data_IF_213792573989
#
_entry.id   IF_213792573989
#
_cell.length_a   1.000
_cell.length_b   1.000
_cell.length_c   1.000
_cell.angle_alpha   90.00
_cell.angle_beta   90.00
_cell.angle_gamma   90.00
#
_symmetry.space_group_name_H-M   'P 1'
#
loop_
_entity.id
_entity.type
_entity.pdbx_description
1 polymer ?
#
# COMPACT_ATOMS: atom_id res chain seq x y z
N UNK A 1 17.23 20.10 -19.18
CA UNK A 1 16.49 19.29 -18.58
C UNK A 1 15.73 19.24 -16.61
N UNK A 2 14.98 18.57 -16.54
CA UNK A 2 14.31 18.59 -14.93
C UNK A 2 14.13 17.45 -14.57
N UNK A 3 14.31 16.99 -13.27
CA UNK A 3 13.94 16.11 -12.36
C UNK A 3 12.71 16.23 -11.68
N UNK A 4 11.52 15.50 -11.71
CA UNK A 4 10.39 16.10 -10.95
C UNK A 4 9.36 15.22 -10.68
N UNK A 5 8.74 14.96 -9.40
CA UNK A 5 7.87 13.39 -9.28
C UNK A 5 8.33 11.77 -9.97
N UNK A 6 9.70 12.21 -9.72
CA UNK A 6 10.03 10.75 -9.93
C UNK A 6 10.32 10.31 -11.55
N UNK A 7 10.15 11.91 -12.40
CA UNK A 7 10.10 11.42 -14.04
C UNK A 7 11.48 12.48 -14.46
N UNK A 8 12.56 12.67 -14.87
CA UNK A 8 13.08 13.15 -15.93
C UNK A 8 12.73 13.75 -17.04
N UNK A 9 12.73 14.92 -17.66
CA UNK A 9 12.13 15.76 -18.10
C UNK A 9 12.94 16.20 -19.25
N UNK A 10 12.95 16.31 -20.59
CA UNK A 10 14.10 16.76 -21.29
C UNK A 10 13.45 17.08 -22.58
N UNK A 11 13.69 18.66 -22.54
CA UNK A 11 12.99 19.66 -23.79
C UNK A 11 13.94 19.87 -24.59
N UNK A 12 13.43 20.11 -25.73
CA UNK A 12 14.43 20.44 -26.83
C UNK A 12 13.58 22.28 -27.41
N UNK A 13 14.12 23.13 -27.56
CA UNK A 13 13.15 24.24 -28.10
C UNK A 13 13.87 24.29 -29.30
N UNK A 14 13.29 25.33 -30.55
CA UNK A 14 13.84 26.02 -31.40
C UNK A 14 14.23 27.15 -31.22
N UNK A 15 14.98 27.46 -32.21
CA UNK A 15 15.24 29.59 -31.64
C UNK A 15 14.00 30.35 -31.43
N UNK A 16 12.81 29.93 -31.52
CA UNK A 16 11.65 30.85 -31.59
C UNK A 16 11.16 30.07 -30.51
N UNK A 17 11.41 29.56 -29.04
CA UNK A 17 11.26 28.63 -28.04
C UNK A 17 10.11 27.75 -28.54
N UNK A 18 9.64 26.94 -29.82
CA UNK A 18 9.12 26.01 -29.91
C UNK A 18 9.35 24.59 -29.68
N UNK A 19 8.18 23.18 -29.54
CA UNK A 19 9.55 22.14 -28.89
C UNK A 19 9.57 21.52 -30.26
N UNK A 20 10.72 20.85 -30.25
CA UNK A 20 11.02 20.01 -31.74
C UNK A 20 11.00 18.87 -31.43
N UNK A 21 10.16 18.09 -32.70
CA UNK A 21 9.95 16.47 -32.57
C UNK A 21 10.78 16.25 -32.95
N UNK A 22 10.78 14.50 -32.68
CA UNK A 22 11.78 13.82 -33.59
C UNK A 22 13.12 13.47 -33.24
N UNK A 23 13.74 14.46 -32.43
CA UNK A 23 15.00 14.51 -31.86
C UNK A 23 15.31 13.18 -30.95
N UNK A 24 16.44 12.36 -30.86
CA UNK A 24 16.42 11.52 -30.54
C UNK A 24 17.20 11.89 -29.26
N UNK A 25 16.66 10.81 -28.34
CA UNK A 25 17.43 11.22 -26.77
C UNK A 25 17.84 9.94 -26.56
N UNK A 26 18.95 9.92 -25.47
CA UNK A 26 18.93 8.70 -24.96
C UNK A 26 19.26 9.34 -23.75
N UNK A 27 18.91 8.43 -22.48
CA UNK A 27 19.14 8.39 -21.24
C UNK A 27 19.17 7.49 -20.43
N UNK A 28 20.30 7.18 -19.39
CA UNK A 28 21.03 6.21 -19.34
C UNK A 28 20.73 5.19 -20.14
N UNK A 29 21.07 5.02 -21.45
CA UNK A 29 21.68 3.83 -22.13
C UNK A 29 19.84 3.59 -23.03
N UNK A 30 18.79 4.08 -22.64
CA UNK A 30 17.39 4.45 -23.05
C UNK A 30 17.07 4.86 -24.22
N UNK A 31 17.31 4.52 -25.41
CA UNK A 31 16.68 5.52 -26.44
C UNK A 31 15.41 5.90 -26.78
N UNK A 32 14.81 7.36 -26.35
CA UNK A 32 14.05 8.11 -26.54
C UNK A 32 13.61 9.40 -27.96
N UNK A 33 12.56 9.44 -27.97
CA UNK A 33 12.57 10.51 -28.94
C UNK A 33 11.64 11.99 -28.23
N UNK A 34 11.93 12.89 -29.02
CA UNK A 34 11.03 14.30 -28.20
C UNK A 34 9.98 13.86 -29.10
N UNK A 35 8.74 14.57 -28.61
CA UNK A 35 7.36 14.45 -29.02
C UNK A 35 6.89 15.84 -29.69
N UNK A 36 5.23 15.81 -30.00
CA UNK A 36 5.41 17.41 -30.84
C UNK A 36 5.53 18.50 -29.66
N UNK A 37 5.63 18.32 -28.35
CA UNK A 37 6.16 19.84 -27.76
C UNK A 37 7.42 19.21 -26.88
N UNK A 38 8.36 18.74 -28.36
CA UNK A 38 9.65 18.74 -28.31
C UNK A 38 10.11 18.02 -26.64
N UNK A 39 9.79 17.40 -25.83
CA UNK A 39 9.46 16.80 -25.01
C UNK A 39 9.56 15.50 -24.54
N UNK A 40 10.87 14.53 -24.06
CA UNK A 40 11.42 13.32 -23.75
C UNK A 40 11.24 13.31 -22.49
N UNK A 41 10.47 12.02 -21.62
CA UNK A 41 10.60 11.83 -20.80
C UNK A 41 10.66 10.71 -20.13
N UNK A 42 11.23 10.33 -18.95
CA UNK A 42 11.79 8.44 -18.61
C UNK A 42 11.51 8.90 -16.94
N UNK A 43 11.11 7.35 -16.71
CA UNK A 43 10.58 7.11 -14.62
C UNK A 43 11.92 6.85 -14.22
N UNK A 44 12.07 7.44 -13.12
CA UNK A 44 13.49 7.36 -12.46
C UNK A 44 13.47 6.56 -11.74
N UNK A 45 13.96 5.37 -11.76
CA UNK A 45 13.96 3.75 -10.63
C UNK A 45 14.51 4.39 -9.31
N UNK A 46 16.03 4.40 -9.54
CA UNK A 46 16.92 4.54 -8.79
C UNK A 46 17.59 6.04 -8.52
N UNK A 47 18.30 6.11 -7.20
CA UNK A 47 18.74 7.36 -6.99
C UNK A 47 20.21 7.38 -7.65
N UNK A 48 20.63 8.52 -8.17
CA UNK A 48 22.08 8.58 -9.27
C UNK A 48 21.55 9.60 -9.71
N UNK A 49 23.73 10.26 -10.51
CA UNK A 49 23.15 11.03 -11.61
C UNK A 49 22.98 10.39 -13.63
N UNK A 50 22.10 10.66 -13.46
CA UNK A 50 21.44 10.26 -14.99
C UNK A 50 22.21 10.89 -15.92
N UNK A 51 23.20 10.33 -17.33
CA UNK A 51 23.64 10.91 -18.08
C UNK A 51 22.24 11.02 -19.69
N UNK A 52 22.70 12.22 -19.56
CA UNK A 52 21.29 12.27 -21.18
C UNK A 52 22.18 12.49 -22.30
N UNK A 53 22.13 12.40 -23.77
CA UNK A 53 22.81 12.15 -24.58
C UNK A 53 21.90 12.74 -25.52
N UNK A 54 21.73 13.80 -26.07
CA UNK A 54 21.02 14.68 -27.24
C UNK A 54 21.76 14.44 -28.89
N UNK A 55 20.96 13.99 -29.71
CA UNK A 55 21.16 14.14 -31.55
C UNK A 55 20.83 15.26 -32.17
N UNK A 56 21.72 16.22 -32.05
CA UNK A 56 20.31 17.58 -32.72
C UNK A 56 21.25 17.40 -33.75
N UNK A 57 20.74 16.74 -34.82
CA UNK A 57 21.06 16.59 -36.17
C UNK A 57 22.59 16.25 -36.72
N UNK A 58 23.05 15.87 -35.94
CA UNK A 58 24.64 14.95 -36.22
C UNK A 58 25.03 15.82 -34.72
N UNK A 59 25.15 16.82 -34.15
CA UNK A 59 25.61 17.77 -32.86
C UNK A 59 24.85 16.85 -31.63
N UNK A 60 25.62 15.83 -31.33
CA UNK A 60 26.02 15.65 -29.76
C UNK A 60 26.30 16.61 -28.74
N UNK A 61 24.98 16.15 -27.95
CA UNK A 61 25.14 17.48 -26.49
C UNK A 61 24.65 16.56 -25.35
N UNK A 62 25.55 16.37 -24.34
CA UNK A 62 25.80 15.51 -23.17
C UNK A 62 25.25 17.10 -21.68
N UNK A 63 24.84 15.86 -21.42
CA UNK A 63 23.86 16.93 -19.93
C UNK A 63 23.70 15.37 -19.12
N UNK A 64 23.31 16.32 -17.66
CA UNK A 64 23.19 15.72 -16.21
C UNK A 64 22.05 15.71 -15.67
N UNK A 65 21.72 14.75 -14.75
CA UNK A 65 20.11 14.69 -13.95
C UNK A 65 20.79 14.08 -12.52
N UNK A 66 20.76 14.69 -11.79
CA UNK A 66 21.08 14.20 -10.13
C UNK A 66 19.51 13.94 -9.72
N UNK A 67 19.18 12.76 -9.72
CA UNK A 67 18.11 12.15 -8.96
C UNK A 67 18.40 11.67 -7.07
N UNK A 68 18.15 12.35 -6.40
CA UNK A 68 18.25 11.92 -4.91
C UNK A 68 16.82 11.28 -4.66
N UNK A 69 17.08 10.69 -3.21
CA UNK A 69 16.19 9.92 -2.72
C UNK A 69 15.85 9.95 -1.19
N UNK A 70 14.91 9.58 -0.47
CA UNK A 70 14.43 10.36 0.46
C UNK A 70 14.63 8.86 1.39
N UNK A 71 15.42 9.42 2.69
CA UNK A 71 15.22 8.19 3.63
C UNK A 71 13.86 8.86 4.84
N UNK A 72 13.23 7.44 5.10
CA UNK A 72 11.72 7.79 6.33
C UNK A 72 12.16 7.08 7.50
N UNK A 73 12.28 7.62 8.33
CA UNK A 73 12.39 7.10 9.75
C UNK A 73 11.26 7.21 10.22
N UNK A 74 10.59 6.81 11.56
CA UNK A 74 9.63 7.19 12.65
C UNK A 74 9.64 6.82 14.09
N UNK A 75 8.78 7.53 14.55
CA UNK A 75 8.86 6.85 16.07
C UNK A 75 7.58 7.65 16.49
N UNK A 76 7.26 6.34 17.42
CA UNK A 76 5.65 6.06 17.80
C UNK A 76 5.53 6.87 19.57
N UNK A 77 5.08 7.76 19.76
CA UNK A 77 4.76 8.42 20.81
C UNK A 77 2.84 8.62 21.35
N UNK A 78 2.88 7.75 22.19
CA UNK A 78 1.46 7.72 22.20
C UNK A 78 0.44 6.98 21.21
N UNK A 79 -0.05 8.33 20.70
CA UNK A 79 -1.57 8.05 19.82
C UNK A 79 -0.68 8.93 18.34
N UNK A 80 0.04 8.99 18.66
CA UNK A 80 0.63 10.33 17.50
C UNK A 80 2.35 9.31 16.99
N UNK A 81 1.96 9.42 15.83
CA UNK A 81 3.27 8.56 15.01
C UNK A 81 4.03 9.71 14.43
N UNK A 82 5.24 10.12 14.84
CA UNK A 82 6.44 10.66 14.09
C UNK A 82 6.87 10.66 13.15
N UNK A 83 6.74 10.92 12.00
CA UNK A 83 7.60 10.79 10.82
C UNK A 83 8.62 11.61 10.25
N UNK A 84 9.71 10.93 10.58
CA UNK A 84 10.86 12.04 9.76
C UNK A 84 11.58 11.54 8.36
N UNK A 85 11.55 12.54 7.39
CA UNK A 85 12.16 12.53 6.05
C UNK A 85 13.29 13.29 6.05
N UNK A 86 14.57 12.38 5.38
CA UNK A 86 15.80 13.07 5.55
C UNK A 86 16.26 12.69 4.20
N UNK A 87 17.49 13.28 3.84
CA UNK A 87 18.25 13.02 2.72
C UNK A 87 19.61 12.24 3.37
N UNK A 88 20.29 11.89 2.13
CA UNK A 88 21.17 10.92 2.27
C UNK A 88 22.42 11.26 3.30
N UNK A 89 22.53 12.74 3.35
CA UNK A 89 23.35 13.42 4.68
C UNK A 89 22.55 13.72 6.02
N UNK A 90 21.15 13.20 5.78
CA UNK A 90 20.64 12.92 7.16
C UNK A 90 20.22 14.35 7.63
N UNK A 91 20.10 15.41 6.45
CA UNK A 91 19.38 16.24 6.62
C UNK A 91 17.73 16.41 6.39
N UNK A 92 17.08 17.29 7.11
CA UNK A 92 15.42 17.06 7.02
C UNK A 92 14.93 17.89 5.84
N UNK A 93 14.12 17.04 5.44
CA UNK A 93 13.67 17.43 4.01
C UNK A 93 11.80 17.93 4.48
N UNK A 94 11.85 19.29 4.26
CA UNK A 94 10.58 19.67 4.42
C UNK A 94 9.83 19.87 3.24
N UNK A 95 7.84 20.32 3.03
CA UNK A 95 7.24 20.05 2.17
C UNK A 95 7.13 18.97 0.92
N UNK A 96 7.63 17.41 2.33
CA UNK A 96 7.13 16.14 1.85
C UNK A 96 5.92 16.01 2.12
N UNK A 97 4.96 15.08 1.28
CA UNK A 97 3.40 14.90 1.91
C UNK A 97 3.49 13.34 1.71
N UNK A 98 3.16 13.16 2.92
CA UNK A 98 3.29 11.35 4.04
C UNK A 98 1.84 10.96 4.24
N UNK A 99 1.24 9.98 2.86
CA UNK A 99 0.21 9.19 3.16
C UNK A 99 0.40 7.92 4.14
N UNK A 100 -0.69 7.77 5.03
CA UNK A 100 -0.42 7.15 5.95
C UNK A 100 -2.06 6.13 6.00
N UNK A 101 -1.51 4.87 5.54
CA UNK A 101 -2.98 3.83 5.44
C UNK A 101 -2.41 2.97 6.80
N UNK A 102 -3.43 3.33 7.35
CA UNK A 102 -3.89 1.54 8.28
C UNK A 102 -4.83 1.14 8.42
N UNK A 103 -5.20 0.28 9.50
CA UNK A 103 -6.49 -0.42 9.70
C UNK A 103 -8.02 0.02 9.52
N UNK A 104 -8.23 1.41 10.23
CA UNK A 104 -9.02 2.17 10.66
C UNK A 104 -9.17 3.27 9.22
N UNK A 105 -8.17 3.58 8.66
CA UNK A 105 -8.06 4.69 7.71
C UNK A 105 -6.96 5.41 7.66
N UNK A 106 -7.16 6.29 6.64
CA UNK A 106 -6.09 6.85 5.99
C UNK A 106 -6.37 8.43 6.25
N UNK A 107 -4.95 8.77 6.45
CA UNK A 107 -4.47 10.39 6.68
C UNK A 107 -3.20 10.86 5.93
N UNK A 108 -3.09 12.31 5.94
CA UNK A 108 -2.44 12.66 5.34
C UNK A 108 -1.50 14.22 6.04
N UNK A 109 0.15 14.35 5.94
CA UNK A 109 1.02 14.50 6.88
C UNK A 109 1.68 15.57 5.65
N UNK A 110 2.25 16.56 6.58
CA UNK A 110 3.32 17.37 5.65
C UNK A 110 3.77 17.44 6.70
N UNK A 111 5.22 17.69 6.03
CA UNK A 111 6.75 17.68 6.20
C UNK A 111 6.99 18.89 6.86
N UNK A 112 7.13 19.24 8.28
CA UNK A 112 7.84 20.95 8.34
C UNK A 112 9.60 20.81 7.66
N UNK A 113 9.86 21.94 8.28
CA UNK A 113 11.36 22.63 8.10
C UNK A 113 12.66 21.92 7.73
N UNK A 114 12.15 21.23 9.23
CA UNK A 114 13.18 19.65 9.92
C UNK A 114 12.95 18.58 9.40
N UNK A 115 12.00 18.64 8.66
CA UNK A 115 11.42 17.14 7.75
C UNK A 115 10.90 16.18 8.66
N UNK A 116 10.06 16.62 9.50
CA UNK A 116 8.90 16.41 10.69
C UNK A 116 7.61 16.07 9.92
N UNK A 117 6.97 15.03 10.36
CA UNK A 117 5.46 14.68 10.02
C UNK A 117 4.81 14.52 11.39
N UNK A 118 3.50 15.17 11.69
CA UNK A 118 2.98 14.47 12.69
C UNK A 118 1.77 13.21 12.49
N UNK A 119 1.69 12.27 12.73
CA UNK A 119 0.45 11.33 12.03
C UNK A 119 -0.37 10.95 12.96
N UNK A 120 -1.52 10.80 13.17
CA UNK A 120 -2.82 10.71 14.31
C UNK A 120 -2.96 9.35 14.18
N UNK A 121 -2.38 8.22 14.74
CA UNK A 121 -2.50 6.98 15.42
C UNK A 121 -4.61 7.10 15.25
N UNK A 122 -5.03 7.86 15.51
CA UNK A 122 -6.60 7.63 16.09
C UNK A 122 -7.34 7.43 14.72
N UNK A 123 -6.67 8.37 14.17
CA UNK A 123 -6.96 8.12 12.15
C UNK A 123 -6.94 6.96 11.06
N UNK A 124 -5.79 6.53 11.36
CA UNK A 124 -4.95 5.60 10.54
C UNK A 124 -5.35 4.47 11.66
N UNK A 125 -5.02 3.85 12.95
CA UNK A 125 -5.63 3.02 13.68
C UNK A 125 -4.15 2.19 13.87
N UNK A 126 -4.25 1.84 15.43
CA UNK A 126 -3.13 0.65 15.46
C UNK A 126 -2.78 -0.72 14.98
N UNK A 127 -2.08 -1.04 14.65
CA UNK A 127 -1.45 -2.35 13.59
C UNK A 127 -0.50 -1.93 12.88
N UNK A 128 -0.77 -2.61 11.86
CA UNK A 128 0.17 -2.21 10.33
C UNK A 128 -0.42 -1.44 9.65
N UNK A 129 1.15 -0.31 9.52
CA UNK A 129 0.70 1.29 8.87
C UNK A 129 1.56 1.22 7.75
N UNK A 130 1.14 1.23 6.12
CA UNK A 130 1.74 2.13 5.26
C UNK A 130 1.62 3.52 4.95
N UNK A 131 3.05 3.22 5.05
CA UNK A 131 3.49 5.24 4.57
C UNK A 131 4.60 5.30 3.71
N UNK A 132 3.73 6.24 2.84
CA UNK A 132 3.88 6.85 1.39
C UNK A 132 4.37 7.64 1.61
N UNK A 133 5.86 8.65 1.30
CA UNK A 133 6.55 9.96 1.09
C UNK A 133 6.80 10.47 -0.33
N UNK A 134 5.83 11.40 -0.32
CA UNK A 134 5.78 11.91 -1.84
C UNK A 134 6.13 13.20 -1.97
N UNK A 135 7.34 13.50 -2.99
CA UNK A 135 7.77 15.12 -3.14
C UNK A 135 8.55 14.90 -4.68
N UNK A 136 8.08 16.25 -5.23
CA UNK A 136 8.66 16.80 -6.70
C UNK A 136 10.01 16.62 -6.83
N UNK A 137 10.64 16.55 -5.50
CA UNK A 137 12.43 17.09 -6.04
C UNK A 137 13.27 15.76 -5.69
N UNK A 138 12.38 14.40 -5.05
CA UNK A 138 13.17 13.72 -4.83
C UNK A 138 12.06 12.22 -4.99
N UNK A 139 13.05 10.73 -5.06
CA UNK A 139 12.33 10.17 -5.51
C UNK A 139 12.09 9.35 -4.13
N UNK A 140 10.38 8.82 -4.16
CA UNK A 140 9.42 8.63 -3.11
C UNK A 140 10.10 7.99 -1.74
N UNK A 141 9.80 7.94 -0.58
CA UNK A 141 10.17 6.73 -0.16
C UNK A 141 9.02 5.27 0.53
N UNK A 142 8.49 4.24 0.45
CA UNK A 142 7.45 3.69 1.32
C UNK A 142 8.11 2.74 2.16
N UNK A 143 7.15 2.83 3.09
CA UNK A 143 7.24 1.71 4.27
C UNK A 143 6.47 0.88 4.96
N UNK A 144 6.24 -0.03 5.04
CA UNK A 144 5.38 -1.00 5.95
C UNK A 144 5.71 -1.06 7.32
N UNK A 145 5.20 -0.48 8.76
CA UNK A 145 5.55 -0.04 10.25
C UNK A 145 4.66 -1.08 10.93
N UNK A 146 4.73 -1.07 12.07
CA UNK A 146 4.03 -1.61 13.08
C UNK A 146 3.58 -0.97 14.20
N UNK A 147 2.83 -0.56 14.08
CA UNK A 147 2.32 0.62 15.82
C UNK A 147 1.71 0.05 16.54
N UNK A 148 1.98 0.05 17.98
CA UNK A 148 1.37 -0.70 19.08
C UNK A 148 -0.15 0.39 19.99
N UNK A 149 -0.86 -0.18 20.69
CA UNK A 149 -1.75 0.46 21.07
C UNK A 149 -0.80 1.16 22.15
N UNK A 150 -1.44 1.96 22.84
CA UNK A 150 -0.80 2.94 24.47
C UNK A 150 -1.54 1.99 25.21
N UNK A 151 -0.46 1.58 26.25
CA UNK A 151 -0.99 0.93 27.70
C UNK A 151 -1.87 1.92 28.16
N UNK A 152 -3.13 1.99 28.50
CA UNK A 152 -3.87 2.43 29.42
C UNK A 152 -3.62 2.57 30.84
N UNK A 153 -2.91 3.14 31.44
CA UNK A 153 -2.61 3.50 32.97
C UNK A 153 -3.34 2.72 33.82
N UNK A 154 -2.09 1.63 34.26
CA UNK A 154 -2.94 0.64 35.13
C UNK A 154 -3.30 1.81 36.30
N UNK A 155 -4.33 2.05 36.70
CA UNK A 155 -5.10 2.26 38.00
C UNK A 155 -4.60 2.12 39.16
N UNK A 156 -3.40 2.07 39.72
CA UNK A 156 -2.96 1.40 40.70
C UNK A 156 -4.08 1.54 42.26
N UNK A 157 -4.74 0.53 42.11
CA UNK A 157 -5.49 0.68 43.74
C UNK A 157 -4.85 1.34 44.32
N UNK A 158 -5.38 1.71 45.26
CA UNK A 158 -4.30 1.83 46.68
C UNK A 158 -5.17 1.04 47.78
N UNK A 159 -3.82 0.69 48.69
CA UNK A 159 -4.40 -0.45 49.58
C UNK A 159 -5.21 0.18 50.45
N UNK A 160 -6.14 -0.74 50.32
CA UNK A 160 -7.80 -0.54 51.69
C UNK A 160 -7.11 -1.00 52.73
N UNK A 161 -7.03 0.23 53.82
CA UNK A 161 -6.91 0.13 54.86
C UNK A 161 -8.23 0.24 55.99
N UNK A 162 -8.50 -1.02 56.35
CA UNK A 162 -9.77 -1.68 56.82
C UNK A 162 -10.19 -0.48 58.24
N UNK A 163 -10.89 0.77 57.88
CA UNK A 163 -11.38 1.18 58.96
C UNK A 163 -12.45 1.36 59.28
N UNK A 164 -13.46 0.98 60.32
CA UNK A 164 -14.77 0.71 60.54
C UNK A 164 -15.46 1.73 60.04
N UNK A 165 -16.56 1.78 59.15
CA UNK A 165 -17.92 2.97 59.02
C UNK A 165 -18.70 2.92 60.71
N UNK A 166 -18.99 4.65 60.66
CA UNK A 166 -19.77 4.96 61.76
C UNK A 166 -20.85 5.63 60.83
N UNK A 167 -21.81 5.24 60.95
CA UNK A 167 -23.34 5.70 59.90
C UNK A 167 -23.05 7.14 60.09
N UNK A 168 -23.59 7.92 58.87
CA UNK A 168 -24.29 8.84 58.79
C UNK A 168 -24.95 8.89 57.20
N UNK A 169 -25.88 8.79 57.12
CA UNK A 169 -26.93 8.99 55.84
C UNK A 169 -27.01 10.48 55.15
N UNK A 170 -26.65 10.81 53.89
CA UNK A 170 -27.36 12.00 53.46
C UNK A 170 -28.03 11.03 52.05
N UNK A 171 -28.93 11.30 51.93
CA UNK A 171 -29.72 10.86 50.48
C UNK A 171 -29.03 11.86 49.30
N UNK A 172 -28.39 10.86 48.51
CA UNK A 172 -28.24 11.02 46.99
C UNK A 172 -28.98 10.05 46.02
N UNK A 173 -29.96 10.71 45.15
CA UNK A 173 -30.98 10.50 44.59
C UNK A 173 -30.33 9.24 43.62
N UNK A 174 -30.73 8.27 42.92
CA UNK A 174 -30.27 7.60 42.10
C UNK A 174 -30.45 8.15 40.60
N UNK A 175 -29.56 8.70 39.73
CA UNK A 175 -29.66 9.29 38.61
C UNK A 175 -30.54 8.06 37.55
N UNK A 176 -31.65 8.31 37.49
CA UNK A 176 -32.93 7.15 36.71
C UNK A 176 -31.75 6.49 35.15
N UNK A 177 -31.71 5.47 35.06
CA UNK A 177 -30.91 4.67 33.51
C UNK A 177 -31.84 5.57 32.75
N UNK A 178 -31.48 6.01 31.25
CA UNK A 178 -31.84 6.38 30.38
C UNK A 178 -32.70 4.86 29.67
N UNK A 179 -34.27 5.07 29.43
CA UNK A 179 -34.72 3.64 28.59
C UNK A 179 -34.33 3.94 27.29
N UNK A 180 -33.54 3.09 26.79
CA UNK A 180 -32.80 3.03 25.14
C UNK A 180 -33.35 2.14 24.47
N UNK A 181 -35.16 1.45 24.94
CA UNK A 181 -36.08 0.70 24.21
C UNK A 181 -34.72 -0.47 23.80
N UNK A 182 -35.36 -0.95 22.33
CA UNK A 182 -34.50 -2.49 21.89
C UNK A 182 -33.32 -1.85 21.27
N UNK A 183 -32.78 -0.35 21.19
CA UNK A 183 -31.29 -0.05 21.12
C UNK A 183 -30.20 -0.99 21.25
N UNK A 184 -29.92 -1.41 22.49
CA UNK A 184 -29.18 -2.00 23.07
C UNK A 184 -29.20 -3.70 21.97
N UNK A 185 -30.34 -4.16 21.69
CA UNK A 185 -30.95 -5.24 20.92
C UNK A 185 -30.40 -5.38 19.71
N UNK A 186 -30.39 -3.87 19.00
CA UNK A 186 -30.24 -3.79 17.54
C UNK A 186 -28.86 -3.77 17.43
N UNK A 187 -28.01 -3.10 18.47
CA UNK A 187 -26.91 -3.25 18.54
C UNK A 187 -25.82 -4.30 18.64
N UNK A 188 -26.16 -5.34 19.55
CA UNK A 188 -26.14 -6.87 19.40
C UNK A 188 -26.20 -7.57 17.81
N UNK A 189 -27.19 -7.55 17.23
CA UNK A 189 -27.51 -8.15 16.07
C UNK A 189 -26.60 -7.38 15.16
N UNK A 190 -26.49 -6.32 14.97
CA UNK A 190 -26.02 -5.50 13.82
C UNK A 190 -24.26 -5.83 14.31
N UNK A 191 -24.10 -6.47 15.14
CA UNK A 191 -22.95 -5.98 15.99
C UNK A 191 -22.49 -7.61 15.08
N UNK A 192 -23.25 -8.89 15.24
CA UNK A 192 -23.60 -9.88 14.67
C UNK A 192 -23.49 -10.35 13.29
N UNK A 193 -24.42 -9.23 12.86
CA UNK A 193 -24.40 -9.56 11.48
C UNK A 193 -22.97 -9.01 10.63
N UNK A 194 -22.98 -7.56 11.18
CA UNK A 194 -21.25 -7.20 10.33
C UNK A 194 -19.98 -7.75 10.49
N UNK A 195 -20.32 -7.57 11.84
CA UNK A 195 -18.84 -9.03 12.30
C UNK A 195 -18.74 -10.06 11.75
N UNK A 196 -19.67 -11.14 11.64
CA UNK A 196 -19.54 -12.23 10.51
C UNK A 196 -19.09 -11.92 8.86
N UNK A 197 -19.82 -11.05 8.47
CA UNK A 197 -19.16 -10.68 6.83
C UNK A 197 -18.05 -10.46 6.63
N UNK A 198 -17.35 -9.50 7.61
CA UNK A 198 -16.23 -9.45 7.62
C UNK A 198 -15.17 -10.17 7.64
N UNK A 199 -15.51 -10.98 8.35
CA UNK A 199 -14.30 -12.08 8.78
C UNK A 199 -14.55 -13.50 7.50
N UNK A 200 -15.47 -13.09 6.76
CA UNK A 200 -15.58 -14.33 5.66
C UNK A 200 -14.59 -13.77 4.73
N UNK A 201 -14.44 -12.75 4.30
CA UNK A 201 -13.31 -12.26 3.19
C UNK A 201 -11.76 -12.83 3.84
N UNK A 202 -11.39 -12.28 4.93
CA UNK A 202 -10.14 -13.31 5.15
C UNK A 202 -10.29 -14.76 5.28
N UNK A 203 -10.78 -15.35 5.42
CA UNK A 203 -10.72 -16.66 5.12
C UNK A 203 -11.20 -17.57 3.65
N UNK A 204 -11.69 -16.39 2.66
CA UNK A 204 -11.79 -17.45 1.08
C UNK A 204 -10.88 -17.44 0.19
N UNK A 205 -9.99 -18.34 -0.15
CA UNK A 205 -9.51 -17.87 -1.20
C UNK A 205 -9.49 -17.17 -2.54
N UNK A 206 -8.42 -16.21 -2.86
CA UNK A 206 -9.03 -15.42 -4.02
C UNK A 206 -8.67 -15.65 -5.14
N UNK A 207 -9.76 -16.03 -6.15
CA UNK A 207 -9.59 -16.28 -7.54
C UNK A 207 -9.28 -15.68 -8.50
N UNK A 208 -8.73 -15.46 -9.55
CA UNK A 208 -8.87 -14.37 -10.36
C UNK A 208 -8.28 -15.62 -11.94
N UNK A 209 -9.28 -15.28 -13.03
CA UNK A 209 -9.59 -16.06 -13.80
C UNK A 209 -9.48 -14.72 -15.22
N UNK A 210 -9.03 -14.88 -16.26
CA UNK A 210 -7.90 -14.39 -17.42
C UNK A 210 -7.90 -15.14 -18.45
N UNK A 211 -8.58 -14.25 -19.53
CA UNK A 211 -9.09 -14.74 -20.89
C UNK A 211 -7.60 -14.00 -21.86
N UNK A 212 -7.17 -14.59 -22.79
CA UNK A 212 -6.00 -13.62 -23.25
C UNK A 212 -6.05 -14.65 -24.90
N UNK A 213 -6.76 -14.10 -25.64
CA UNK A 213 -6.82 -14.60 -26.85
C UNK A 213 -7.14 -16.42 -27.03
N UNK A 214 -6.46 -17.24 -26.83
CA UNK A 214 -5.94 -18.72 -27.00
C UNK A 214 -5.30 -19.16 -25.78
N UNK A 215 -5.27 -18.28 -24.54
CA UNK A 215 -4.63 -18.46 -23.80
C UNK A 215 -5.54 -18.19 -22.14
N UNK A 216 -5.89 -19.48 -21.63
CA UNK A 216 -6.97 -19.09 -20.08
C UNK A 216 -5.84 -19.31 -19.05
N UNK A 217 -5.96 -18.48 -18.23
CA UNK A 217 -5.15 -18.26 -16.96
C UNK A 217 -5.98 -18.29 -15.60
N UNK A 218 -6.05 -19.27 -14.78
CA UNK A 218 -6.59 -19.02 -13.89
C UNK A 218 -5.61 -19.05 -12.10
N UNK A 219 -5.98 -17.92 -11.80
CA UNK A 219 -4.67 -18.05 -10.18
C UNK A 219 -5.49 -17.57 -9.17
N UNK A 220 -5.20 -19.10 -7.99
CA UNK A 220 -5.60 -18.90 -6.67
C UNK A 220 -4.67 -18.48 -6.08
N UNK A 221 -5.03 -17.92 -4.99
CA UNK A 221 -4.18 -17.38 -3.50
C UNK A 221 -5.09 -18.12 -2.45
N UNK A 222 -4.08 -18.52 -1.87
CA UNK A 222 -4.77 -19.03 -0.14
C UNK A 222 -4.52 -17.93 0.65
N UNK A 223 -5.72 -17.76 1.67
CA UNK A 223 -5.96 -17.01 2.74
C UNK A 223 -4.21 -16.60 3.71
N UNK A 224 -4.48 -15.50 3.92
CA UNK A 224 -3.50 -14.96 4.84
C UNK A 224 -2.70 -15.58 5.96
N UNK A 225 -4.40 -16.18 6.69
CA UNK A 225 -4.23 -16.61 8.03
C UNK A 225 -4.36 -18.23 8.22
N UNK A 226 -4.91 -18.98 6.76
CA UNK A 226 -5.02 -20.25 7.06
C UNK A 226 -4.50 -20.79 5.99
N UNK A 227 -3.99 -22.35 5.75
CA UNK A 227 -3.73 -23.40 4.61
C UNK A 227 -4.97 -23.90 3.84
N UNK A 228 -4.96 -23.76 2.31
CA UNK A 228 -5.98 -24.30 2.46
C UNK A 228 -5.60 -25.79 1.52
N UNK A 229 -6.81 -26.37 1.96
CA UNK A 229 -6.72 -28.07 1.60
C UNK A 229 -8.11 -28.27 0.88
N UNK A 230 -7.22 -29.46 -0.19
CA UNK A 230 -8.21 -30.20 -1.30
C UNK A 230 -9.17 -28.65 -1.60
N UNK A 231 -8.40 -28.43 -2.87
CA UNK A 231 -9.29 -27.40 -3.49
C UNK A 231 -9.36 -27.77 -4.98
N UNK A 232 -10.57 -27.40 -5.19
CA UNK A 232 -11.29 -28.56 -6.48
C UNK A 232 -11.64 -26.58 -7.54
N UNK A 233 -11.19 -26.87 -8.60
CA UNK A 233 -11.37 -25.69 -9.23
C UNK A 233 -11.94 -26.67 -10.89
N UNK A 234 -13.12 -25.84 -11.10
CA UNK A 234 -13.85 -26.57 -12.61
C UNK A 234 -14.07 -26.03 -13.22
N UNK A 235 -14.12 -25.66 -14.57
CA UNK A 235 -14.28 -24.64 -15.31
C UNK A 235 -14.97 -25.55 -17.28
N UNK A 236 -15.92 -25.41 -17.58
CA UNK A 236 -16.20 -25.91 -18.68
C UNK A 236 -15.33 -25.15 -19.80
N UNK A 237 -14.64 -25.30 -20.19
CA UNK A 237 -14.08 -24.56 -21.50
C UNK A 237 -13.12 -26.19 -22.15
N UNK A 238 -13.09 -26.21 -23.23
CA UNK A 238 -12.66 -26.97 -24.58
C UNK A 238 -11.13 -26.06 -24.82
N UNK A 239 -10.27 -26.89 -23.89
CA UNK A 239 -8.94 -26.69 -23.52
C UNK A 239 -8.02 -28.00 -24.46
N UNK A 240 -7.00 -27.63 -25.09
CA UNK A 240 -6.08 -28.66 -25.93
C UNK A 240 -4.66 -29.48 -24.68
N UNK A 241 -4.44 -28.21 -24.00
CA UNK A 241 -4.07 -28.30 -23.14
C UNK A 241 -4.00 -27.70 -21.97
N UNK A 242 -3.38 -28.51 -20.58
CA UNK A 242 -3.63 -27.40 -19.30
C UNK A 242 -2.50 -27.80 -18.33
N UNK A 243 -1.81 -27.08 -17.85
CA UNK A 243 -1.00 -26.94 -16.55
C UNK A 243 -0.70 -26.44 -15.35
N UNK A 244 -0.48 -27.08 -14.42
CA UNK A 244 -0.95 -25.98 -13.29
C UNK A 244 1.32 -25.84 -12.76
N UNK A 245 0.98 -25.01 -12.25
CA UNK A 245 2.22 -24.77 -11.19
C UNK A 245 2.18 -25.36 -9.69
N UNK A 246 1.31 -26.07 -9.29
CA UNK A 246 0.84 -26.47 -8.05
C UNK A 246 -0.58 -27.44 -8.44
N UNK A 247 -0.63 -28.63 -7.72
CA UNK A 247 -1.70 -29.57 -7.74
C UNK A 247 -1.78 -30.68 -9.41
N UNK A 248 -2.95 -31.31 -9.29
CA UNK A 248 -3.33 -32.00 -10.76
C UNK A 248 -4.07 -31.25 -11.50
N UNK A 249 -4.04 -31.26 -13.21
CA UNK A 249 -5.02 -30.80 -14.07
C UNK A 249 -5.20 -31.85 -14.34
N UNK A 250 -6.38 -32.02 -15.00
CA UNK A 250 -7.53 -33.05 -15.80
C UNK A 250 -8.36 -32.63 -16.80
N UNK A 251 -8.57 -32.90 -18.14
CA UNK A 251 -9.34 -32.45 -18.66
C UNK A 251 -9.89 -33.12 -18.98
N UNK A 252 -11.52 -33.53 -19.11
CA UNK A 252 -12.58 -34.62 -19.13
C UNK A 252 -13.72 -33.81 -19.82
N UNK A 253 -14.70 -34.22 -20.55
CA UNK A 253 -15.67 -33.89 -21.45
C UNK A 253 -15.65 -32.18 -21.62
N UNK A 254 -14.57 -31.64 -22.42
CA UNK A 254 -14.78 -30.44 -22.37
C UNK A 254 -14.65 -29.65 -21.37
N UNK A 255 -14.31 -29.96 -19.73
CA UNK A 255 -13.74 -29.20 -18.83
C UNK A 255 -12.59 -29.23 -18.38
N UNK A 256 -12.04 -28.02 -17.52
CA UNK A 256 -10.94 -28.53 -16.67
C UNK A 256 -11.00 -28.79 -15.27
N UNK A 257 -10.58 -29.63 -14.59
CA UNK A 257 -10.45 -29.95 -13.90
C UNK A 257 -9.03 -29.22 -13.11
N UNK A 258 -8.95 -28.86 -11.76
CA UNK A 258 -7.89 -28.63 -11.32
C UNK A 258 -7.75 -28.68 -9.88
N UNK A 259 -6.70 -29.87 -9.12
CA UNK A 259 -7.29 -29.76 -7.82
C UNK A 259 -5.90 -29.63 -7.05
N UNK A 260 -5.74 -29.08 -5.58
CA UNK A 260 -4.92 -28.55 -5.22
C UNK A 260 -4.76 -29.64 -3.58
N UNK A 261 -3.66 -30.23 -3.30
CA UNK A 261 -4.13 -30.94 -2.27
C UNK A 261 -3.63 -29.98 -0.84
N UNK A 262 -2.64 -28.95 -0.57
CA UNK A 262 -2.44 -28.17 0.09
C UNK A 262 -1.74 -26.90 -0.64
N UNK A 263 -2.15 -25.57 -0.08
CA UNK A 263 -1.32 -23.92 -0.14
C UNK A 263 -1.33 -23.86 1.01
N UNK A 264 0.13 -23.59 1.35
CA UNK A 264 0.10 -22.32 2.24
C UNK A 264 -0.36 -20.81 2.65
N UNK A 265 -0.38 -20.66 3.67
CA UNK A 265 -1.01 -19.18 4.07
C UNK A 265 -0.21 -18.50 3.28
N UNK A 266 -1.23 -17.76 2.48
CA UNK A 266 -0.69 -16.34 1.24
C UNK A 266 -0.24 -17.23 -0.07
N UNK A 267 -0.03 -18.33 -0.22
CA UNK A 267 0.94 -18.73 -1.34
C UNK A 267 -0.28 -18.90 -2.38
N UNK A 268 0.63 -18.58 -3.60
CA UNK A 268 -0.22 -18.38 -4.93
C UNK A 268 -0.06 -19.61 -6.24
N UNK A 269 -0.82 -20.31 -6.58
CA UNK A 269 -0.72 -21.53 -7.73
C UNK A 269 -1.12 -21.09 -8.95
N UNK A 270 -1.43 -21.11 -10.05
CA UNK A 270 -1.15 -21.12 -11.42
C UNK A 270 -1.79 -22.16 -12.23
N UNK A 271 -3.39 -21.74 -12.83
CA UNK A 271 -3.40 -22.82 -13.68
C UNK A 271 -3.49 -21.99 -15.46
N UNK A 272 -2.80 -22.70 -16.20
CA UNK A 272 -2.51 -22.32 -17.39
C UNK A 272 -3.22 -23.24 -18.54
N UNK A 273 -4.13 -22.80 -19.39
CA UNK A 273 -4.95 -23.45 -20.18
C UNK A 273 -4.58 -22.90 -21.67
N UNK A 274 -4.78 -23.77 -22.47
CA UNK A 274 -4.54 -23.59 -24.50
C UNK A 274 -5.98 -23.89 -24.36
N UNK A 275 -6.61 -23.00 -25.32
CA UNK A 275 -8.07 -22.84 -25.45
C UNK A 275 -8.23 -23.53 -27.22
#
# INVERSE_FOLDING_TARGET
>A
TKFERGIIYVRVLDEKGNGVEGIPVTIEGTELKTNSYGMAFIEAKEPGTYHITLNLDGKIVETFVEVKKLFMNYEQRNETLLVYVRDSAGKGIGNVTIEAIGPIGKTYGVTDENGTALINLNETGFGSISLKAESDRYLGAEAIITVKEPKKPETKTPPQTTSTPINQTTPIQPVKPKDYGNLPIILVLSAIIFGSTSYLALFRPLKFEEQLDKYYFVKVRAPRVRELHNFRYEKAINAVDARATKGKVTIEDGRIIWEIDKLEPGEEAFLQAIL
#
